data_IF_972635777973
#
_entry.id   IF_972635777973
#
_cell.length_a   1.000
_cell.length_b   1.000
_cell.length_c   1.000
_cell.angle_alpha   90.00
_cell.angle_beta   90.00
_cell.angle_gamma   90.00
#
_symmetry.space_group_name_H-M   'P 1'
#
loop_
_entity.id
_entity.type
_entity.pdbx_description
1 polymer ?
2 non-polymer ?
3 non-polymer ?
4 water ?
#
# COMPACT_ATOMS: atom_id res chain seq x y z
N UNK A 2 24.05 -5.83 25.14
CA UNK A 2 23.96 -4.99 23.92
C UNK A 2 22.62 -5.16 23.19
N UNK A 3 21.75 -4.17 23.34
CA UNK A 3 20.42 -4.24 22.73
C UNK A 3 20.25 -3.12 21.71
N UNK A 4 21.31 -2.83 20.95
CA UNK A 4 21.31 -1.65 20.10
C UNK A 4 22.37 -1.67 18.99
N UNK A 5 22.14 -0.86 17.96
CA UNK A 5 23.15 -0.65 16.93
C UNK A 5 23.34 0.83 16.58
N UNK A 6 24.58 1.21 16.29
CA UNK A 6 24.85 2.57 15.83
C UNK A 6 24.56 2.70 14.34
N UNK A 7 23.73 3.66 14.02
CA UNK A 7 23.39 3.95 12.64
C UNK A 7 23.72 5.41 12.32
N UNK A 8 24.76 5.60 11.51
CA UNK A 8 25.16 6.92 11.02
C UNK A 8 24.99 6.98 9.51
N UNK A 9 24.44 8.06 9.00
CA UNK A 9 24.49 8.26 7.55
C UNK A 9 24.93 9.66 7.14
N UNK A 10 25.71 9.71 6.07
CA UNK A 10 26.01 10.95 5.40
C UNK A 10 24.84 11.28 4.48
N UNK A 11 24.35 12.51 4.55
CA UNK A 11 23.10 12.85 3.88
C UNK A 11 23.30 13.86 2.77
N UNK A 12 22.77 13.49 1.61
CA UNK A 12 22.75 14.30 0.40
C UNK A 12 23.97 15.21 0.25
N UNK A 13 25.13 14.64 0.57
CA UNK A 13 26.38 15.34 0.39
C UNK A 13 27.02 15.89 1.66
N UNK A 14 26.22 16.19 2.67
CA UNK A 14 26.75 16.90 3.83
C UNK A 14 27.90 16.13 4.47
N UNK A 15 28.98 16.85 4.85
CA UNK A 15 30.18 16.28 5.46
C UNK A 15 30.04 15.67 6.85
N UNK A 16 29.30 16.34 7.74
CA UNK A 16 29.00 15.78 9.05
C UNK A 16 27.81 14.80 8.98
N UNK A 17 28.07 13.51 9.25
CA UNK A 17 27.04 12.47 9.23
C UNK A 17 26.13 12.59 10.43
N UNK A 18 24.89 12.10 10.30
CA UNK A 18 23.93 12.12 11.39
C UNK A 18 23.95 10.77 12.10
N UNK A 19 24.04 10.80 13.43
CA UNK A 19 24.26 9.59 14.21
C UNK A 19 23.06 9.29 15.10
N UNK A 20 22.66 8.03 15.12
CA UNK A 20 21.64 7.60 16.07
C UNK A 20 21.84 6.15 16.46
N UNK A 21 21.26 5.76 17.58
CA UNK A 21 21.25 4.38 18.03
C UNK A 21 19.89 3.74 17.78
N UNK A 22 19.92 2.49 17.33
CA UNK A 22 18.70 1.74 17.04
C UNK A 22 18.68 0.46 17.89
N UNK A 23 17.56 0.16 18.52
CA UNK A 23 17.52 -1.06 19.32
C UNK A 23 17.28 -2.30 18.46
N UNK A 24 18.26 -3.21 18.42
CA UNK A 24 18.03 -4.46 17.74
C UNK A 24 19.20 -5.38 17.40
N UNK A 25 20.39 -4.82 17.27
CA UNK A 25 21.53 -5.60 16.76
C UNK A 25 21.44 -5.97 15.26
N UNK A 26 20.24 -5.86 14.69
CA UNK A 26 20.08 -5.92 13.23
C UNK A 26 19.10 -4.87 12.74
N UNK A 27 19.46 -4.16 11.67
CA UNK A 27 18.59 -3.12 11.11
C UNK A 27 18.25 -3.34 9.64
N UNK A 28 17.00 -3.10 9.28
CA UNK A 28 16.57 -3.24 7.90
C UNK A 28 16.52 -1.89 7.19
N UNK A 29 16.55 -1.92 5.86
CA UNK A 29 16.48 -0.69 5.08
C UNK A 29 15.24 0.11 5.48
N UNK A 30 14.12 -0.57 5.66
CA UNK A 30 12.88 0.09 5.98
C UNK A 30 12.87 0.77 7.34
N UNK A 31 13.61 0.22 8.29
CA UNK A 31 13.76 0.84 9.61
C UNK A 31 14.64 2.08 9.42
N UNK A 32 15.70 1.90 8.65
CA UNK A 32 16.63 2.99 8.40
C UNK A 32 15.87 4.13 7.74
N UNK A 33 14.92 3.75 6.87
CA UNK A 33 14.19 4.74 6.11
C UNK A 33 13.31 5.59 7.02
N UNK A 34 13.00 5.08 8.20
CA UNK A 34 12.11 5.78 9.11
C UNK A 34 12.84 6.85 9.90
N UNK A 35 14.17 6.81 9.88
CA UNK A 35 14.96 7.84 10.55
C UNK A 35 15.07 9.07 9.67
N UNK A 36 14.87 8.91 8.38
CA UNK A 36 15.01 10.01 7.44
C UNK A 36 13.81 10.98 7.56
N UNK A 37 14.07 12.28 7.43
CA UNK A 37 13.04 13.29 7.70
C UNK A 37 12.48 13.93 6.43
N UNK A 38 13.26 13.88 5.36
CA UNK A 38 12.92 14.57 4.12
C UNK A 38 12.31 13.61 3.07
N UNK A 39 11.18 14.00 2.49
CA UNK A 39 10.53 13.18 1.48
C UNK A 39 11.26 13.22 0.13
N UNK A 40 10.99 12.22 -0.72
CA UNK A 40 11.54 12.23 -2.06
C UNK A 40 12.15 10.92 -2.50
N UNK A 41 12.78 10.93 -3.67
CA UNK A 41 13.44 9.74 -4.21
C UNK A 41 14.95 9.75 -3.89
N UNK A 42 15.42 8.66 -3.29
CA UNK A 42 16.82 8.52 -2.90
C UNK A 42 17.33 7.12 -3.23
N UNK A 43 18.65 6.99 -3.35
CA UNK A 43 19.30 5.69 -3.30
C UNK A 43 20.10 5.61 -1.99
N UNK A 44 20.30 4.40 -1.49
CA UNK A 44 20.94 4.20 -0.19
C UNK A 44 22.13 3.26 -0.33
N UNK A 45 23.28 3.68 0.17
CA UNK A 45 24.46 2.81 0.15
C UNK A 45 24.99 2.60 1.56
N UNK A 46 25.65 1.47 1.79
CA UNK A 46 26.22 1.18 3.11
C UNK A 46 27.60 0.54 2.98
N UNK A 47 28.59 1.07 3.70
CA UNK A 47 29.93 0.48 3.71
C UNK A 47 29.82 -0.99 4.07
N UNK A 48 30.51 -1.81 3.32
CA UNK A 48 30.52 -3.24 3.57
C UNK A 48 31.88 -3.75 3.14
N UNK A 49 32.38 -4.75 3.85
CA UNK A 49 33.62 -5.39 3.46
C UNK A 49 33.40 -6.14 2.16
N UNK A 50 34.37 -6.05 1.26
CA UNK A 50 34.31 -6.77 0.01
C UNK A 50 35.66 -7.37 -0.39
N UNK A 51 35.77 -8.68 -0.23
CA UNK A 51 36.96 -9.41 -0.65
C UNK A 51 37.24 -9.15 -2.13
N UNK A 52 36.17 -8.98 -2.89
CA UNK A 52 36.26 -8.82 -4.34
C UNK A 52 36.74 -7.44 -4.76
N UNK A 53 37.19 -6.64 -3.80
CA UNK A 53 37.71 -5.31 -4.12
C UNK A 53 38.97 -4.97 -3.34
N UNK A 54 39.87 -4.23 -3.97
CA UNK A 54 41.27 -4.14 -3.53
C UNK A 54 41.47 -3.31 -2.27
N UNK A 55 40.67 -2.25 -2.12
CA UNK A 55 40.69 -1.42 -0.92
C UNK A 55 39.58 -1.79 0.04
N UNK A 56 39.27 -3.08 0.10
CA UNK A 56 38.50 -3.65 1.18
C UNK A 56 37.02 -3.30 1.25
N UNK A 57 36.68 -2.07 0.91
CA UNK A 57 35.36 -1.51 1.23
C UNK A 57 34.52 -1.24 -0.01
N UNK A 58 33.21 -1.37 0.15
CA UNK A 58 32.26 -0.93 -0.86
C UNK A 58 31.10 -0.18 -0.23
N UNK A 59 30.40 0.58 -1.06
CA UNK A 59 29.09 1.11 -0.69
C UNK A 59 28.05 0.31 -1.42
N UNK A 60 27.50 -0.67 -0.72
CA UNK A 60 26.49 -1.56 -1.27
C UNK A 60 25.19 -0.79 -1.39
N UNK A 61 24.60 -0.82 -2.58
CA UNK A 61 23.30 -0.21 -2.75
C UNK A 61 22.24 -1.14 -2.22
N UNK A 62 21.37 -0.64 -1.35
CA UNK A 62 20.29 -1.45 -0.83
C UNK A 62 18.99 -0.81 -1.23
N UNK A 63 18.04 -1.66 -1.62
CA UNK A 63 16.83 -1.21 -2.28
C UNK A 63 15.59 -1.72 -1.59
N UNK A 64 15.64 -2.96 -1.10
CA UNK A 64 14.47 -3.60 -0.54
C UNK A 64 14.33 -3.36 0.97
N UNK A 65 13.13 -2.96 1.38
CA UNK A 65 12.84 -2.57 2.75
C UNK A 65 13.12 -3.68 3.76
N UNK A 66 12.92 -4.91 3.33
CA UNK A 66 13.08 -6.03 4.23
C UNK A 66 14.54 -6.39 4.39
N UNK A 67 15.38 -5.81 3.53
CA UNK A 67 16.78 -6.19 3.49
C UNK A 67 17.53 -5.76 4.76
N UNK A 68 18.45 -6.61 5.25
CA UNK A 68 19.25 -6.26 6.44
C UNK A 68 20.52 -5.53 6.02
N UNK A 69 20.71 -4.34 6.58
CA UNK A 69 21.83 -3.50 6.19
C UNK A 69 23.16 -4.09 6.68
N UNK A 70 24.21 -3.99 5.87
CA UNK A 70 25.51 -4.53 6.28
C UNK A 70 26.04 -3.75 7.49
N UNK A 71 26.94 -4.38 8.24
CA UNK A 71 27.58 -3.71 9.36
C UNK A 71 29.07 -3.54 9.07
N UNK A 72 29.56 -2.30 9.11
CA UNK A 72 30.98 -2.09 8.96
C UNK A 72 31.60 -1.75 10.32
N UNK A 73 32.66 -2.48 10.67
CA UNK A 73 33.27 -2.40 11.98
C UNK A 73 32.25 -2.10 13.07
N UNK A 74 31.19 -2.91 13.12
CA UNK A 74 30.24 -2.91 14.23
C UNK A 74 29.15 -1.84 14.10
N UNK A 75 29.39 -0.87 13.22
CA UNK A 75 28.41 0.18 12.97
C UNK A 75 27.77 0.06 11.58
N UNK A 76 26.67 0.76 11.39
CA UNK A 76 26.04 0.90 10.08
C UNK A 76 26.35 2.28 9.52
N UNK A 77 27.16 2.31 8.46
CA UNK A 77 27.54 3.56 7.82
C UNK A 77 26.85 3.71 6.45
N UNK A 78 25.88 4.61 6.39
CA UNK A 78 25.13 4.78 5.16
C UNK A 78 25.42 6.08 4.44
N UNK A 79 25.28 6.04 3.12
CA UNK A 79 25.31 7.21 2.27
C UNK A 79 23.92 7.36 1.65
N UNK A 80 23.29 8.52 1.88
CA UNK A 80 21.98 8.79 1.31
C UNK A 80 22.11 9.85 0.23
N UNK A 81 21.73 9.49 -1.00
CA UNK A 81 21.80 10.40 -2.13
C UNK A 81 20.45 10.65 -2.75
N UNK A 82 20.09 11.93 -2.87
CA UNK A 82 18.89 12.32 -3.60
C UNK A 82 19.12 12.06 -5.09
N UNK A 83 18.12 11.51 -5.75
CA UNK A 83 18.25 11.24 -7.16
C UNK A 83 17.96 12.50 -7.96
N UNK A 84 18.86 12.77 -8.91
CA UNK A 84 18.79 13.91 -9.84
C UNK A 84 19.41 15.15 -9.17
N UNK B 1 8.82 -0.65 24.78
CA UNK B 1 9.56 -0.37 23.55
C UNK B 1 8.93 -0.98 22.30
N UNK B 2 7.98 -0.25 21.70
CA UNK B 2 7.25 -0.72 20.51
C UNK B 2 7.98 -0.36 19.22
N UNK B 3 8.25 -1.38 18.40
CA UNK B 3 9.33 -1.33 17.41
C UNK B 3 9.01 -2.04 16.11
N UNK B 4 7.75 -2.48 15.97
CA UNK B 4 7.37 -3.29 14.81
C UNK B 4 5.87 -3.39 14.70
N UNK B 5 5.39 -3.72 13.50
CA UNK B 5 3.95 -3.69 13.19
C UNK B 5 3.46 -5.08 12.73
N UNK B 6 2.24 -5.44 13.12
CA UNK B 6 1.64 -6.68 12.63
C UNK B 6 1.03 -6.49 11.26
N UNK B 7 1.46 -7.34 10.34
CA UNK B 7 0.95 -7.33 8.98
C UNK B 7 0.35 -8.69 8.64
N UNK B 8 -0.97 -8.73 8.49
CA UNK B 8 -1.68 -9.94 8.11
C UNK B 8 -2.40 -9.70 6.78
N UNK B 9 -2.31 -10.63 5.85
CA UNK B 9 -3.16 -10.51 4.68
C UNK B 9 -3.87 -11.81 4.33
N UNK B 10 -5.11 -11.67 3.88
CA UNK B 10 -5.85 -12.78 3.28
C UNK B 10 -5.43 -12.89 1.83
N UNK B 11 -5.08 -14.10 1.41
CA UNK B 11 -4.46 -14.28 0.09
C UNK B 11 -5.42 -15.04 -0.82
N UNK B 12 -5.84 -14.39 -1.91
CA UNK B 12 -6.84 -14.94 -2.83
C UNK B 12 -7.91 -15.80 -2.12
N UNK B 13 -8.61 -15.23 -1.15
CA UNK B 13 -9.81 -15.88 -0.62
C UNK B 13 -9.58 -17.03 0.37
N UNK B 14 -8.50 -17.78 0.20
CA UNK B 14 -8.05 -18.66 1.27
C UNK B 14 -8.43 -17.94 2.58
N UNK B 15 -9.31 -18.54 3.39
CA UNK B 15 -9.68 -17.86 4.65
C UNK B 15 -8.46 -17.55 5.49
N UNK B 16 -7.87 -18.57 6.11
CA UNK B 16 -6.78 -18.32 7.07
C UNK B 16 -5.74 -17.32 6.52
N UNK B 17 -5.71 -16.10 7.08
CA UNK B 17 -4.77 -15.06 6.66
C UNK B 17 -3.35 -15.40 7.09
N UNK B 18 -2.37 -14.85 6.40
CA UNK B 18 -0.96 -15.11 6.75
C UNK B 18 -0.43 -13.94 7.60
N UNK B 19 0.21 -14.27 8.73
CA UNK B 19 0.57 -13.26 9.72
C UNK B 19 2.08 -13.07 9.84
N UNK B 20 2.54 -11.82 9.87
CA UNK B 20 3.95 -11.55 10.10
C UNK B 20 4.12 -10.22 10.81
N UNK B 21 5.27 -10.05 11.47
CA UNK B 21 5.63 -8.80 12.08
C UNK B 21 6.70 -8.09 11.27
N UNK B 22 6.54 -6.78 11.13
CA UNK B 22 7.47 -5.97 10.36
C UNK B 22 8.11 -4.93 11.27
N UNK B 23 9.45 -4.87 11.25
CA UNK B 23 10.19 -3.97 12.13
C UNK B 23 10.00 -2.55 11.66
N UNK B 24 9.71 -1.64 12.58
CA UNK B 24 9.49 -0.25 12.24
C UNK B 24 8.17 0.25 12.80
N UNK B 25 7.78 1.46 12.39
CA UNK B 25 6.53 2.04 12.85
C UNK B 25 5.46 1.96 11.77
N UNK B 26 5.83 2.28 10.53
CA UNK B 26 4.88 2.25 9.43
C UNK B 26 5.38 1.43 8.26
N UNK B 27 4.46 0.87 7.48
CA UNK B 27 4.81 0.01 6.37
C UNK B 27 4.27 0.52 5.03
N UNK B 28 5.09 0.42 3.99
CA UNK B 28 4.69 0.83 2.65
C UNK B 28 4.23 -0.34 1.80
N UNK B 29 3.48 -0.04 0.75
CA UNK B 29 3.01 -1.08 -0.15
C UNK B 29 4.17 -1.92 -0.67
N UNK B 30 5.26 -1.26 -1.01
CA UNK B 30 6.41 -1.95 -1.55
C UNK B 30 7.11 -2.89 -0.58
N UNK B 31 7.05 -2.58 0.71
CA UNK B 31 7.59 -3.46 1.73
C UNK B 31 6.64 -4.64 1.86
N UNK B 32 5.35 -4.34 1.86
CA UNK B 32 4.32 -5.35 1.96
C UNK B 32 4.49 -6.31 0.80
N UNK B 33 4.90 -5.77 -0.35
CA UNK B 33 4.98 -6.57 -1.56
C UNK B 33 6.13 -7.54 -1.48
N UNK B 34 7.08 -7.26 -0.61
CA UNK B 34 8.25 -8.12 -0.46
C UNK B 34 7.97 -9.37 0.38
N UNK B 35 6.85 -9.36 1.11
CA UNK B 35 6.47 -10.52 1.90
C UNK B 35 5.77 -11.56 1.04
N UNK B 36 5.26 -11.13 -0.11
CA UNK B 36 4.51 -12.01 -1.00
C UNK B 36 5.46 -12.95 -1.77
N UNK B 37 5.06 -14.21 -1.93
CA UNK B 37 5.97 -15.23 -2.47
C UNK B 37 5.67 -15.60 -3.92
N UNK B 38 4.46 -15.33 -4.37
CA UNK B 38 4.03 -15.74 -5.69
C UNK B 38 4.02 -14.58 -6.69
N UNK B 39 4.59 -14.83 -7.87
CA UNK B 39 4.65 -13.80 -8.92
C UNK B 39 3.30 -13.59 -9.62
N UNK B 40 3.15 -12.43 -10.25
CA UNK B 40 1.97 -12.18 -11.05
C UNK B 40 1.35 -10.81 -10.82
N UNK B 41 0.19 -10.59 -11.42
CA UNK B 41 -0.54 -9.34 -11.27
C UNK B 41 -1.61 -9.44 -10.19
N UNK B 42 -1.56 -8.50 -9.24
CA UNK B 42 -2.50 -8.49 -8.11
C UNK B 42 -2.97 -7.06 -7.81
N UNK B 43 -4.13 -6.95 -7.17
CA UNK B 43 -4.53 -5.71 -6.52
C UNK B 43 -4.49 -5.91 -5.01
N UNK B 44 -4.28 -4.81 -4.28
CA UNK B 44 -4.07 -4.90 -2.84
C UNK B 44 -5.01 -3.96 -2.13
N UNK B 45 -5.73 -4.48 -1.14
CA UNK B 45 -6.64 -3.66 -0.36
C UNK B 45 -6.31 -3.80 1.13
N UNK B 46 -6.61 -2.76 1.89
CA UNK B 46 -6.36 -2.75 3.33
C UNK B 46 -7.52 -2.10 4.10
N UNK B 47 -8.01 -2.79 5.13
CA UNK B 47 -9.07 -2.25 5.99
C UNK B 47 -8.60 -0.94 6.61
N UNK B 48 -9.53 -0.02 6.84
CA UNK B 48 -9.16 1.32 7.24
C UNK B 48 -10.44 2.11 7.25
N UNK B 49 -10.80 2.72 8.38
CA UNK B 49 -12.13 3.29 8.56
C UNK B 49 -12.49 4.29 7.48
N UNK B 50 -13.74 4.21 7.01
CA UNK B 50 -14.34 5.27 6.19
C UNK B 50 -15.39 6.06 6.97
N UNK B 51 -15.74 7.23 6.46
CA UNK B 51 -16.84 8.00 7.04
C UNK B 51 -18.15 7.84 6.29
N UNK B 52 -18.28 6.77 5.50
CA UNK B 52 -19.57 6.27 5.07
C UNK B 52 -20.20 5.31 6.11
N UNK B 53 -21.15 4.47 5.70
CA UNK B 53 -22.08 3.85 6.65
C UNK B 53 -21.91 2.36 7.01
N UNK B 54 -23.03 1.63 7.02
CA UNK B 54 -23.19 0.40 7.80
C UNK B 54 -22.27 -0.77 7.41
N UNK B 55 -22.06 -1.67 8.36
CA UNK B 55 -21.02 -2.72 8.29
C UNK B 55 -19.78 -2.17 7.60
N UNK B 56 -19.67 -0.84 7.66
CA UNK B 56 -18.73 -0.13 6.83
C UNK B 56 -17.48 0.25 7.56
N UNK B 57 -16.38 -0.36 7.13
CA UNK B 57 -15.09 0.28 7.02
C UNK B 57 -14.80 0.04 5.55
N UNK B 58 -13.73 0.58 5.00
CA UNK B 58 -13.36 0.18 3.65
C UNK B 58 -12.18 -0.78 3.52
N UNK B 59 -12.09 -1.42 2.36
CA UNK B 59 -10.83 -1.96 1.85
C UNK B 59 -10.30 -0.98 0.83
N UNK B 60 -9.36 -0.16 1.28
CA UNK B 60 -8.69 0.82 0.42
C UNK B 60 -7.74 0.13 -0.54
N UNK B 61 -7.91 0.38 -1.82
CA UNK B 61 -7.00 -0.14 -2.81
C UNK B 61 -5.73 0.70 -2.80
N UNK B 62 -4.57 0.05 -2.66
CA UNK B 62 -3.30 0.76 -2.72
C UNK B 62 -2.48 0.19 -3.87
N UNK B 63 -1.73 1.05 -4.55
CA UNK B 63 -1.04 0.66 -5.79
C UNK B 63 0.32 1.33 -5.96
N UNK B 64 0.55 2.40 -5.19
CA UNK B 64 1.75 3.19 -5.38
C UNK B 64 2.99 2.38 -5.01
N UNK B 65 3.16 2.16 -3.70
CA UNK B 65 4.15 1.23 -3.14
C UNK B 65 5.29 1.96 -2.43
N UNK B 66 5.34 3.27 -2.62
CA UNK B 66 5.93 4.16 -1.63
C UNK B 66 4.80 4.68 -0.74
N UNK B 67 3.60 4.12 -0.95
CA UNK B 67 2.44 4.53 -0.19
C UNK B 67 2.38 3.84 1.16
N UNK B 68 2.02 4.58 2.19
CA UNK B 68 1.95 4.01 3.53
C UNK B 68 0.60 3.35 3.77
N UNK B 69 0.64 2.07 4.10
CA UNK B 69 -0.58 1.30 4.25
C UNK B 69 -1.34 1.76 5.49
N UNK B 70 -2.68 1.78 5.41
CA UNK B 70 -3.50 2.20 6.56
C UNK B 70 -3.36 1.18 7.68
N UNK B 71 -3.64 1.61 8.90
CA UNK B 71 -3.60 0.71 10.05
C UNK B 71 -5.00 0.58 10.61
N UNK B 72 -5.51 -0.64 10.70
CA UNK B 72 -6.82 -0.87 11.32
C UNK B 72 -6.60 -1.49 12.70
N UNK B 73 -7.20 -0.86 13.69
CA UNK B 73 -6.99 -1.20 15.09
C UNK B 73 -5.58 -1.71 15.35
N UNK B 74 -4.60 -0.89 14.96
CA UNK B 74 -3.20 -1.09 15.32
C UNK B 74 -2.49 -2.09 14.42
N UNK B 75 -3.25 -2.85 13.65
CA UNK B 75 -2.67 -3.82 12.72
C UNK B 75 -2.93 -3.43 11.27
N UNK B 76 -2.17 -4.06 10.37
CA UNK B 76 -2.37 -3.92 8.94
C UNK B 76 -3.07 -5.15 8.40
N UNK B 77 -4.33 -4.99 8.01
CA UNK B 77 -5.11 -6.08 7.45
C UNK B 77 -5.28 -5.92 5.95
N UNK B 78 -4.61 -6.79 5.19
CA UNK B 78 -4.67 -6.69 3.74
C UNK B 78 -5.45 -7.79 3.07
N UNK B 79 -6.02 -7.46 1.92
CA UNK B 79 -6.65 -8.43 1.03
C UNK B 79 -5.86 -8.46 -0.27
N UNK B 80 -5.33 -9.61 -0.63
CA UNK B 80 -4.57 -9.72 -1.87
C UNK B 80 -5.35 -10.54 -2.87
N UNK B 81 -5.67 -9.92 -4.00
CA UNK B 81 -6.44 -10.59 -5.05
C UNK B 81 -5.65 -10.69 -6.35
N UNK B 82 -5.54 -11.90 -6.88
CA UNK B 82 -4.99 -12.10 -8.21
C UNK B 82 -5.98 -11.55 -9.24
N UNK B 83 -5.47 -10.82 -10.22
CA UNK B 83 -6.32 -10.31 -11.28
C UNK B 83 -6.61 -11.46 -12.25
N UNK B 84 -7.87 -11.85 -12.32
CA UNK B 84 -8.25 -13.00 -13.14
C UNK B 84 -8.59 -12.51 -14.52
N UNK C 1 -6.11 21.95 -6.91
CA UNK C 1 -6.64 21.22 -8.05
C UNK C 1 -7.21 19.85 -7.69
N UNK C 2 -8.31 19.47 -8.32
CA UNK C 2 -9.04 18.24 -7.97
C UNK C 2 -8.34 16.98 -8.46
N UNK C 3 -8.62 16.60 -9.71
CA UNK C 3 -7.82 15.62 -10.45
C UNK C 3 -8.42 14.20 -10.51
N UNK C 4 -9.12 13.80 -9.45
CA UNK C 4 -9.55 12.41 -9.30
C UNK C 4 -11.02 12.29 -8.91
N UNK C 5 -11.53 11.06 -8.94
CA UNK C 5 -12.84 10.73 -8.39
C UNK C 5 -12.77 9.49 -7.49
N UNK C 6 -13.56 9.49 -6.41
CA UNK C 6 -13.64 8.33 -5.54
C UNK C 6 -14.61 7.30 -6.11
N UNK C 7 -14.13 6.09 -6.25
CA UNK C 7 -14.93 4.99 -6.76
C UNK C 7 -14.93 3.86 -5.75
N UNK C 8 -16.08 3.63 -5.12
CA UNK C 8 -16.26 2.53 -4.17
C UNK C 8 -17.33 1.58 -4.70
N UNK C 9 -17.10 0.29 -4.63
CA UNK C 9 -18.20 -0.63 -4.91
C UNK C 9 -18.32 -1.73 -3.89
N UNK C 10 -19.55 -2.09 -3.58
CA UNK C 10 -19.86 -3.28 -2.81
C UNK C 10 -19.83 -4.47 -3.74
N UNK C 11 -19.11 -5.51 -3.36
CA UNK C 11 -18.86 -6.62 -4.28
C UNK C 11 -19.59 -7.87 -3.80
N UNK C 12 -20.52 -8.36 -4.63
CA UNK C 12 -21.36 -9.53 -4.35
C UNK C 12 -22.04 -9.67 -2.99
N UNK C 13 -22.23 -8.56 -2.27
CA UNK C 13 -22.87 -8.64 -0.97
C UNK C 13 -21.92 -8.44 0.22
N UNK C 14 -20.65 -8.81 0.02
CA UNK C 14 -19.63 -8.46 0.99
C UNK C 14 -20.02 -7.09 1.56
N UNK C 15 -20.12 -6.99 2.90
CA UNK C 15 -20.49 -5.68 3.44
C UNK C 15 -19.45 -4.60 3.08
N UNK C 16 -18.24 -4.71 3.63
CA UNK C 16 -17.19 -3.72 3.40
C UNK C 16 -16.89 -3.48 1.90
N UNK C 17 -17.23 -2.28 1.40
CA UNK C 17 -17.01 -1.92 0.00
C UNK C 17 -15.53 -1.70 -0.25
N UNK C 18 -15.11 -1.85 -1.51
CA UNK C 18 -13.71 -1.62 -1.88
C UNK C 18 -13.54 -0.21 -2.44
N UNK C 19 -12.56 0.54 -1.95
CA UNK C 19 -12.43 1.94 -2.28
C UNK C 19 -11.18 2.25 -3.11
N UNK C 20 -11.33 3.05 -4.14
CA UNK C 20 -10.17 3.51 -4.91
C UNK C 20 -10.43 4.89 -5.48
N UNK C 21 -9.35 5.59 -5.82
CA UNK C 21 -9.45 6.86 -6.51
C UNK C 21 -9.07 6.70 -7.97
N UNK C 22 -9.82 7.38 -8.83
CA UNK C 22 -9.59 7.32 -10.26
C UNK C 22 -9.24 8.72 -10.79
N UNK C 23 -8.13 8.80 -11.51
CA UNK C 23 -7.68 10.05 -12.11
C UNK C 23 -8.65 10.50 -13.20
N UNK C 24 -8.92 11.80 -13.25
CA UNK C 24 -9.83 12.31 -14.27
C UNK C 24 -11.06 12.95 -13.67
N UNK C 25 -11.93 13.49 -14.52
CA UNK C 25 -13.14 14.16 -14.05
C UNK C 25 -14.27 13.17 -13.83
N UNK C 26 -14.51 12.32 -14.82
CA UNK C 26 -15.62 11.38 -14.75
C UNK C 26 -15.20 9.99 -15.22
N UNK C 27 -15.96 8.99 -14.81
CA UNK C 27 -15.59 7.61 -15.03
C UNK C 27 -16.64 6.84 -15.82
N UNK C 28 -16.18 5.98 -16.73
CA UNK C 28 -17.07 5.17 -17.55
C UNK C 28 -17.16 3.76 -16.99
N UNK C 29 -18.21 3.05 -17.38
CA UNK C 29 -18.40 1.69 -16.93
C UNK C 29 -17.18 0.84 -17.27
N UNK C 30 -16.64 1.04 -18.47
CA UNK C 30 -15.48 0.27 -18.90
C UNK C 30 -14.21 0.51 -18.10
N UNK C 31 -14.05 1.73 -17.60
CA UNK C 31 -12.92 2.03 -16.73
C UNK C 31 -13.17 1.34 -15.39
N UNK C 32 -14.41 1.45 -14.91
CA UNK C 32 -14.80 0.84 -13.65
C UNK C 32 -14.55 -0.65 -13.75
N UNK C 33 -14.76 -1.20 -14.94
CA UNK C 33 -14.68 -2.63 -15.13
C UNK C 33 -13.22 -3.09 -15.03
N UNK C 34 -12.30 -2.16 -15.23
CA UNK C 34 -10.88 -2.50 -15.18
C UNK C 34 -10.34 -2.61 -13.75
N UNK C 35 -11.10 -2.09 -12.79
CA UNK C 35 -10.72 -2.20 -11.39
C UNK C 35 -11.08 -3.56 -10.82
N UNK C 36 -12.02 -4.25 -11.45
CA UNK C 36 -12.50 -5.53 -10.97
C UNK C 36 -11.48 -6.64 -11.26
N UNK C 37 -11.30 -7.57 -10.33
CA UNK C 37 -10.23 -8.56 -10.42
C UNK C 37 -10.70 -9.93 -10.84
N UNK C 38 -11.98 -10.21 -10.61
CA UNK C 38 -12.54 -11.54 -10.84
C UNK C 38 -13.31 -11.63 -12.16
N UNK C 39 -13.03 -12.67 -12.95
CA UNK C 39 -13.71 -12.88 -14.22
C UNK C 39 -15.15 -13.38 -14.06
N UNK C 40 -15.96 -13.19 -15.09
CA UNK C 40 -17.31 -13.74 -15.08
C UNK C 40 -18.37 -12.78 -15.53
N UNK C 41 -19.63 -13.21 -15.42
CA UNK C 41 -20.77 -12.37 -15.79
C UNK C 41 -21.35 -11.64 -14.57
N UNK C 42 -21.47 -10.32 -14.69
CA UNK C 42 -21.97 -9.48 -13.60
C UNK C 42 -22.93 -8.41 -14.14
N UNK C 43 -23.78 -7.90 -13.26
CA UNK C 43 -24.51 -6.66 -13.52
C UNK C 43 -23.97 -5.58 -12.58
N UNK C 44 -24.09 -4.33 -13.00
CA UNK C 44 -23.49 -3.24 -12.26
C UNK C 44 -24.53 -2.16 -12.00
N UNK C 45 -24.62 -1.72 -10.76
CA UNK C 45 -25.57 -0.67 -10.39
C UNK C 45 -24.82 0.43 -9.65
N UNK C 46 -25.34 1.64 -9.76
CA UNK C 46 -24.73 2.80 -9.11
C UNK C 46 -25.80 3.73 -8.52
N UNK C 47 -25.65 4.10 -7.25
CA UNK C 47 -26.56 5.05 -6.60
C UNK C 47 -26.58 6.36 -7.37
N UNK C 48 -27.75 7.00 -7.40
CA UNK C 48 -27.97 8.15 -8.26
C UNK C 48 -29.26 8.75 -7.77
N UNK C 49 -29.45 10.04 -8.01
CA UNK C 49 -30.67 10.71 -7.56
C UNK C 49 -31.86 10.26 -8.38
N UNK C 50 -33.00 10.11 -7.72
CA UNK C 50 -34.23 9.74 -8.39
C UNK C 50 -35.40 10.66 -8.01
N UNK C 51 -36.46 10.62 -8.82
CA UNK C 51 -37.67 11.40 -8.57
C UNK C 51 -38.85 10.53 -8.18
N UNK C 52 -38.56 9.39 -7.56
CA UNK C 52 -39.58 8.52 -6.97
C UNK C 52 -39.44 8.44 -5.43
N UNK C 53 -40.36 7.71 -4.79
CA UNK C 53 -40.75 7.98 -3.40
C UNK C 53 -39.91 7.39 -2.26
N UNK C 54 -40.50 6.46 -1.50
CA UNK C 54 -40.05 6.06 -0.16
C UNK C 54 -38.63 6.45 0.25
N UNK C 55 -37.63 5.68 -0.19
CA UNK C 55 -36.24 5.94 0.18
C UNK C 55 -35.40 6.51 -0.97
N UNK C 56 -36.04 7.34 -1.79
CA UNK C 56 -35.41 8.54 -2.32
C UNK C 56 -34.45 8.41 -3.50
N UNK C 57 -33.73 7.28 -3.58
CA UNK C 57 -32.60 7.12 -4.49
C UNK C 57 -32.59 5.73 -5.12
N UNK C 58 -32.00 5.62 -6.30
CA UNK C 58 -31.95 4.31 -6.96
C UNK C 58 -30.55 3.74 -7.21
N UNK C 59 -30.51 2.47 -7.59
CA UNK C 59 -29.32 1.84 -8.15
C UNK C 59 -29.57 1.64 -9.63
N UNK C 60 -29.00 2.55 -10.41
CA UNK C 60 -29.08 2.54 -11.87
C UNK C 60 -28.22 1.42 -12.43
N UNK C 61 -28.83 0.55 -13.23
CA UNK C 61 -28.09 -0.50 -13.87
C UNK C 61 -27.38 0.09 -15.08
N UNK C 62 -26.07 -0.11 -15.18
CA UNK C 62 -25.30 0.35 -16.32
C UNK C 62 -24.68 -0.87 -17.01
N UNK C 63 -24.64 -0.85 -18.34
CA UNK C 63 -24.19 -2.00 -19.13
C UNK C 63 -23.28 -1.58 -20.29
N UNK C 64 -23.48 -0.35 -20.79
CA UNK C 64 -22.78 0.08 -21.99
C UNK C 64 -21.27 0.03 -21.81
N UNK C 65 -20.76 0.80 -20.86
CA UNK C 65 -19.33 0.92 -20.55
C UNK C 65 -18.65 2.00 -21.39
N UNK C 66 -19.35 2.48 -22.41
CA UNK C 66 -19.07 3.81 -22.95
C UNK C 66 -19.86 4.83 -22.13
N UNK C 67 -20.73 4.31 -21.27
CA UNK C 67 -21.60 5.13 -20.46
C UNK C 67 -20.81 5.70 -19.29
N UNK C 68 -21.16 6.92 -18.91
CA UNK C 68 -20.58 7.59 -17.75
C UNK C 68 -21.37 7.30 -16.49
N UNK C 69 -20.69 6.78 -15.48
CA UNK C 69 -21.34 6.36 -14.25
C UNK C 69 -21.86 7.57 -13.49
N UNK C 70 -23.04 7.44 -12.87
CA UNK C 70 -23.61 8.55 -12.10
C UNK C 70 -22.74 8.83 -10.89
N UNK C 71 -22.82 10.04 -10.36
CA UNK C 71 -22.10 10.42 -9.15
C UNK C 71 -23.09 10.69 -8.02
N UNK C 72 -22.95 9.99 -6.91
CA UNK C 72 -23.79 10.26 -5.76
C UNK C 72 -22.97 10.99 -4.72
N UNK C 73 -23.51 12.11 -4.25
CA UNK C 73 -22.80 13.03 -3.38
C UNK C 73 -21.29 13.03 -3.62
N UNK C 74 -20.93 13.28 -4.88
CA UNK C 74 -19.55 13.53 -5.26
C UNK C 74 -18.73 12.26 -5.46
N UNK C 75 -19.25 11.13 -4.98
CA UNK C 75 -18.58 9.85 -5.16
C UNK C 75 -19.36 8.93 -6.10
N UNK C 76 -18.67 7.88 -6.56
CA UNK C 76 -19.29 6.82 -7.32
C UNK C 76 -19.49 5.58 -6.44
N UNK C 77 -20.74 5.28 -6.14
CA UNK C 77 -21.09 4.14 -5.31
C UNK C 77 -21.71 3.03 -6.15
N UNK C 78 -20.94 1.96 -6.34
CA UNK C 78 -21.42 0.87 -7.18
C UNK C 78 -21.78 -0.39 -6.42
N UNK C 79 -22.75 -1.13 -6.96
CA UNK C 79 -23.09 -2.47 -6.49
C UNK C 79 -22.73 -3.45 -7.60
N UNK C 80 -21.87 -4.42 -7.30
CA UNK C 80 -21.50 -5.43 -8.29
C UNK C 80 -22.09 -6.77 -7.91
N UNK C 81 -22.93 -7.31 -8.76
CA UNK C 81 -23.58 -8.59 -8.50
C UNK C 81 -23.21 -9.63 -9.55
N UNK C 82 -22.73 -10.78 -9.10
CA UNK C 82 -22.52 -11.93 -10.00
C UNK C 82 -23.89 -12.47 -10.40
N UNK C 83 -24.04 -12.77 -11.68
CA UNK C 83 -25.29 -13.35 -12.16
C UNK C 83 -25.28 -14.82 -11.79
N UNK C 84 -26.20 -15.19 -10.90
CA UNK C 84 -26.17 -16.52 -10.30
C UNK C 84 -27.21 -17.37 -11.00
X LIG D 1 25.78 -1.58 22.01
X LIG E 1 18.79 15.95 0.36
X LIG F 1 42.46 0.15 -4.10
X LIG G 1 14.63 20.16 1.93
X LIG G 1 14.05 20.05 3.04
X LIG G 1 14.24 21.00 1.08
X LIG G 1 15.70 19.38 1.66
X LIG G 1 16.96 19.77 2.09
X LIG G 1 18.06 18.97 1.81
X LIG G 1 17.90 17.80 1.10
X LIG G 1 16.63 17.41 0.67
X LIG G 1 15.54 18.20 0.94
X LIG H 1 4.91 -3.58 18.77
X LIG I 1 -3.23 -16.54 -5.86
X LIG J 1 -25.28 -8.20 8.99
X LIG K 1 -18.41 -12.61 -6.68
X LIG L 1 -10.64 15.36 -5.92
X LIG M 1 -36.93 2.71 7.38
#
# INVERSE_FOLDING_TARGET
PCDSIVVAYYFCGEPIPYRTLVRGRAVTLGQFKELLTKKGSYRYYFKKVSDEFDCGVVFEEVREDEAILPVFEEKIIGKVEKVD
PCDSIVVAYYFCGEPIPYRTLVRGRAVTLGQFKELLTKKGSYRYYFKKVSDEFDCGVVFEEVREDEAILPVFEEKIIGKVEKVD
PCDSIVVAYYFCGEPIPYRTLVRGRAVTLGQFKELLTKKGSYRYYFKKVSDEFDCGVVFEEVREDEAILPVFEEKIIGKVEKVD
HG HG
HG HG
HG HG
BEZ C O1 O2 C1 C2 C3 C4 C5 C6
HG HG
HG HG
HG HG
HG HG
HG HG
HG HG
#
